data_IF_684478834756
#
_entry.id   IF_684478834756
#
_cell.length_a   1.000
_cell.length_b   1.000
_cell.length_c   1.000
_cell.angle_alpha   90.00
_cell.angle_beta   90.00
_cell.angle_gamma   90.00
#
_symmetry.space_group_name_H-M   'P 1'
#
loop_
_entity.id
_entity.type
_entity.pdbx_description
1 polymer ?
#
# COMPACT_ATOMS: atom_id res chain seq x y z
N UNK A 1 -8.00 17.59 -34.48
CA UNK A 1 -9.06 18.03 -34.69
C UNK A 1 -8.77 19.57 -34.38
N UNK A 2 -8.73 20.49 -33.46
CA UNK A 2 -8.03 21.98 -33.48
C UNK A 2 -8.45 22.35 -35.05
N UNK A 3 -7.33 21.84 -35.67
CA UNK A 3 -6.78 22.00 -37.20
C UNK A 3 -7.82 22.13 -37.82
N UNK A 4 -8.67 20.76 -38.07
CA UNK A 4 -9.83 20.20 -38.95
C UNK A 4 -10.89 21.40 -38.95
N UNK A 5 -10.82 22.20 -37.67
CA UNK A 5 -12.24 22.83 -37.42
C UNK A 5 -11.75 24.17 -37.99
N UNK A 6 -10.62 24.78 -38.20
CA UNK A 6 -10.50 26.18 -38.62
C UNK A 6 -9.89 26.21 -39.90
N UNK A 7 -9.69 25.46 -40.13
CA UNK A 7 -9.26 24.74 -42.13
C UNK A 7 -10.62 24.39 -42.86
N UNK A 8 -11.59 24.44 -42.08
CA UNK A 8 -13.09 24.09 -42.73
C UNK A 8 -14.73 24.96 -42.60
N UNK A 9 -15.22 25.29 -43.57
CA UNK A 9 -15.88 25.89 -43.67
C UNK A 9 -17.17 25.70 -42.42
N UNK A 10 -17.39 24.14 -42.74
CA UNK A 10 -18.40 23.79 -41.94
C UNK A 10 -17.81 22.21 -41.30
N UNK A 11 -17.38 22.40 -40.43
CA UNK A 11 -16.64 21.13 -40.02
C UNK A 11 -18.13 19.98 -39.40
N UNK A 12 -17.81 18.87 -39.57
CA UNK A 12 -18.76 17.61 -38.64
C UNK A 12 -17.76 16.72 -38.27
N UNK A 13 -18.45 15.72 -37.40
CA UNK A 13 -17.61 14.87 -37.10
C UNK A 13 -18.72 13.54 -36.74
N UNK A 14 -18.70 12.37 -37.07
CA UNK A 14 -19.32 11.37 -36.47
C UNK A 14 -18.88 10.68 -35.25
N UNK A 15 -19.03 10.18 -34.19
CA UNK A 15 -18.73 9.42 -32.79
C UNK A 15 -19.06 8.11 -33.14
N UNK A 16 -18.14 6.91 -33.51
CA UNK A 16 -18.53 5.77 -33.36
C UNK A 16 -17.89 4.86 -32.01
N UNK A 17 -18.58 4.34 -31.97
CA UNK A 17 -18.47 3.12 -30.51
C UNK A 17 -18.19 2.56 -31.21
N UNK A 18 -16.99 1.95 -30.52
CA UNK A 18 -15.93 0.24 -30.76
C UNK A 18 -16.39 -0.87 -29.66
N UNK A 19 -17.01 -0.58 -28.95
CA UNK A 19 -17.03 -1.45 -27.96
C UNK A 19 -16.41 -1.85 -27.00
N UNK A 20 -15.98 -2.52 -25.79
CA UNK A 20 -14.85 -2.94 -24.97
C UNK A 20 -13.55 -3.32 -25.85
N UNK A 21 -12.74 -2.82 -25.51
CA UNK A 21 -11.22 -3.22 -25.95
C UNK A 21 -10.41 -4.16 -24.65
N UNK A 22 -10.11 -5.00 -25.18
CA UNK A 22 -9.26 -6.03 -24.02
C UNK A 22 -8.11 -6.12 -24.43
N UNK A 23 -6.95 -6.46 -23.54
CA UNK A 23 -5.65 -6.21 -23.92
C UNK A 23 -4.77 -4.94 -23.90
N UNK A 24 -5.39 -4.03 -23.28
CA UNK A 24 -4.77 -2.66 -23.31
C UNK A 24 -3.29 -2.71 -22.72
N UNK A 25 -2.34 -2.36 -22.88
CA UNK A 25 -1.18 -2.53 -22.38
C UNK A 25 -0.54 -0.83 -22.34
N UNK A 26 -0.20 -0.15 -21.11
CA UNK A 26 0.24 -1.13 -20.28
C UNK A 26 -1.15 -1.31 -19.22
N UNK A 27 -1.12 -2.09 -17.88
CA UNK A 27 -2.23 -2.23 -17.51
C UNK A 27 -1.32 -3.42 -16.22
N UNK A 28 -1.62 -3.19 -14.83
CA UNK A 28 -2.30 -2.12 -14.12
C UNK A 28 -1.70 -0.73 -14.81
N UNK A 29 -2.30 0.23 -14.02
CA UNK A 29 -2.12 1.22 -14.04
C UNK A 29 -2.24 2.20 -12.53
N UNK A 30 -1.67 3.55 -11.91
CA UNK A 30 -1.85 4.26 -10.95
C UNK A 30 -2.86 4.81 -11.57
N UNK A 31 -4.42 4.85 -11.10
CA UNK A 31 -4.90 6.06 -11.84
C UNK A 31 -4.66 7.27 -11.29
N UNK A 32 -5.16 8.60 -11.84
CA UNK A 32 -4.48 9.98 -12.04
C UNK A 32 -5.10 10.48 -10.59
N UNK A 33 -6.62 10.11 -10.24
CA UNK A 33 -7.17 10.37 -9.13
C UNK A 33 -6.93 9.88 -7.71
N UNK A 34 -6.42 9.17 -7.85
CA UNK A 34 -5.90 7.75 -6.77
C UNK A 34 -5.27 8.80 -5.61
N UNK A 35 -5.30 8.88 -4.51
CA UNK A 35 -4.40 9.88 -3.82
C UNK A 35 -3.47 9.03 -3.28
N UNK A 36 -2.22 10.09 -2.92
CA UNK A 36 -0.86 9.38 -2.75
C UNK A 36 -0.83 9.94 -1.46
N UNK A 37 0.64 9.18 -0.93
CA UNK A 37 0.76 9.43 0.26
C UNK A 37 2.25 10.70 0.37
N UNK A 38 2.79 10.52 1.36
CA UNK A 38 3.18 9.91 2.48
C UNK A 38 1.98 10.14 3.25
N UNK A 39 1.81 9.19 3.94
CA UNK A 39 0.79 8.82 5.53
C UNK A 39 1.21 10.63 6.53
N UNK A 40 -0.15 11.60 6.07
CA UNK A 40 -0.35 13.14 6.75
C UNK A 40 -0.15 12.78 8.24
N UNK A 41 -0.09 11.86 9.00
CA UNK A 41 -0.38 11.74 10.39
C UNK A 41 0.52 11.44 11.19
N UNK A 42 1.08 9.92 10.37
CA UNK A 42 2.23 9.25 10.64
C UNK A 42 3.10 8.59 9.67
N UNK A 43 4.12 9.85 9.16
CA UNK A 43 5.26 9.72 7.93
C UNK A 43 5.96 8.39 7.65
N UNK A 44 6.04 7.61 9.15
CA UNK A 44 7.32 6.59 9.07
C UNK A 44 5.71 5.57 9.27
N UNK A 45 4.71 5.57 8.90
CA UNK A 45 3.89 4.10 7.89
C UNK A 45 3.23 4.91 6.47
N UNK A 46 3.72 4.04 6.08
CA UNK A 46 3.85 4.06 4.38
C UNK A 46 2.11 4.14 3.72
N UNK A 47 1.52 4.20 3.19
CA UNK A 47 0.30 4.78 2.44
C UNK A 47 0.63 5.09 1.20
N UNK A 48 -0.52 4.53 0.08
CA UNK A 48 -1.59 3.13 0.67
C UNK A 48 -0.99 1.78 0.90
N UNK A 49 -1.74 1.07 1.58
CA UNK A 49 -0.61 0.06 1.66
C UNK A 49 -0.77 -1.03 0.82
N UNK A 50 -1.56 -1.07 -0.59
CA UNK A 50 -1.83 -1.63 -1.48
C UNK A 50 -2.53 -1.02 -2.68
N UNK A 51 -2.64 -1.30 -3.82
CA UNK A 51 -3.42 -0.76 -4.89
C UNK A 51 -4.73 -2.39 -5.39
N UNK A 52 -5.62 -2.16 -5.93
CA UNK A 52 -6.82 -2.73 -6.62
C UNK A 52 -7.46 -2.20 -7.87
N UNK A 53 -8.17 -3.10 -8.19
CA UNK A 53 -8.96 -2.54 -9.76
C UNK A 53 -10.13 -1.48 -9.22
N UNK A 54 -10.13 -0.56 -9.83
CA UNK A 54 -10.99 0.54 -9.94
C UNK A 54 -10.88 1.75 -10.70
N UNK A 55 -10.71 1.31 -12.03
CA UNK A 55 -11.06 1.98 -13.01
C UNK A 55 -12.05 1.33 -14.34
N UNK A 56 -13.52 2.16 -14.30
CA UNK A 56 -14.60 1.51 -15.10
C UNK A 56 -14.83 -0.04 -14.98
N UNK A 57 -15.03 0.21 -13.02
CA UNK A 57 -15.58 -1.10 -12.69
C UNK A 57 -17.03 -1.63 -12.94
N UNK A 58 -17.78 -2.49 -13.71
CA UNK A 58 -19.09 -2.49 -13.90
C UNK A 58 -19.55 -3.63 -12.47
N UNK A 59 -20.54 -3.27 -12.12
CA UNK A 59 -21.21 -3.34 -10.79
C UNK A 59 -23.02 -2.95 -10.34
N UNK A 60 -23.39 -3.71 -9.74
CA UNK A 60 -25.15 -3.21 -9.55
C UNK A 60 -25.08 -1.87 -9.52
N UNK A 61 -26.35 -2.05 -9.68
CA UNK A 61 -26.68 -0.31 -9.68
C UNK A 61 -27.94 -0.31 -9.87
N UNK A 62 -28.77 0.69 -8.53
CA UNK A 62 -30.05 0.40 -7.97
C UNK A 62 -31.30 0.97 -9.23
N UNK A 63 -31.24 1.66 -10.54
CA UNK A 63 -31.20 2.32 -11.48
C UNK A 63 -32.23 3.49 -11.01
N UNK A 64 -32.07 4.06 -9.46
CA UNK A 64 -33.12 4.63 -9.04
C UNK A 64 -32.63 6.68 -9.61
N UNK A 65 -31.07 6.47 -10.34
CA UNK A 65 -30.38 8.04 -10.91
C UNK A 65 -29.75 7.53 -11.58
N UNK A 66 -29.57 7.60 -12.89
CA UNK A 66 -29.53 7.65 -14.54
C UNK A 66 -27.44 7.15 -13.94
N UNK A 67 -27.18 6.30 -15.01
CA UNK A 67 -25.83 5.66 -14.99
C UNK A 67 -24.69 6.95 -14.81
N UNK A 68 -25.23 7.92 -15.67
CA UNK A 68 -23.85 9.40 -16.13
C UNK A 68 -24.21 10.13 -14.63
N UNK A 69 -25.31 9.98 -14.04
CA UNK A 69 -25.00 11.16 -12.69
C UNK A 69 -25.49 12.22 -13.33
N UNK A 70 -25.44 12.92 -14.12
CA UNK A 70 -26.31 14.15 -15.10
C UNK A 70 -27.68 14.35 -14.67
N UNK A 71 -28.09 15.37 -14.25
CA UNK A 71 -29.50 15.87 -14.56
C UNK A 71 -29.72 15.71 -15.79
N UNK A 72 -30.89 15.01 -15.65
CA UNK A 72 -31.69 14.40 -17.02
C UNK A 72 -31.64 13.07 -17.86
N UNK A 73 -30.12 12.41 -17.36
CA UNK A 73 -29.99 11.12 -17.50
C UNK A 73 -30.77 10.35 -16.79
N UNK A 74 -32.58 9.92 -17.82
CA UNK A 74 -33.37 9.17 -17.22
C UNK A 74 -33.35 7.80 -17.19
N UNK A 75 -32.35 7.24 -17.77
CA UNK A 75 -32.11 5.86 -18.35
C UNK A 75 -31.48 5.04 -16.79
N UNK A 76 -32.61 4.24 -16.72
CA UNK A 76 -32.66 2.88 -15.98
C UNK A 76 -31.64 1.80 -16.16
N UNK A 77 -30.60 1.00 -15.25
CA UNK A 77 -30.14 0.33 -16.05
C UNK A 77 -29.67 -0.47 -13.95
N UNK A 78 -29.55 -1.86 -14.29
CA UNK A 78 -29.10 -3.15 -13.52
C UNK A 78 -27.79 -2.85 -13.14
N UNK A 79 -26.49 -2.19 -13.86
CA UNK A 79 -25.56 -2.56 -13.87
C UNK A 79 -24.75 -0.82 -14.28
N UNK A 80 -24.04 -0.46 -13.47
CA UNK A 80 -23.21 0.83 -13.82
C UNK A 80 -22.10 1.01 -14.04
N UNK A 81 -20.67 1.28 -14.74
CA UNK A 81 -19.15 1.42 -14.60
C UNK A 81 -19.27 2.71 -14.29
N UNK A 82 -18.64 2.46 -13.03
CA UNK A 82 -18.19 3.57 -12.44
C UNK A 82 -16.67 3.25 -11.60
N UNK A 83 -15.48 4.52 -11.72
CA UNK A 83 -14.31 4.30 -11.57
C UNK A 83 -14.24 5.72 -9.62
N UNK A 84 -13.26 4.94 -9.05
CA UNK A 84 -12.84 5.51 -7.78
C UNK A 84 -12.35 4.50 -6.97
N UNK A 85 -11.26 4.69 -5.53
CA UNK A 85 -11.25 4.06 -4.79
C UNK A 85 -11.69 3.18 -4.56
N UNK A 86 -12.85 3.66 -3.94
CA UNK A 86 -14.31 3.44 -3.84
C UNK A 86 -14.76 1.52 -4.16
N UNK A 87 -14.29 1.64 -5.34
CA UNK A 87 -14.05 0.63 -6.30
C UNK A 87 -13.41 -0.28 -6.60
N UNK A 88 -11.99 -0.02 -5.95
CA UNK A 88 -10.97 -1.03 -5.56
C UNK A 88 -10.90 -1.40 -4.00
N UNK A 89 -11.80 -0.52 -3.08
CA UNK A 89 -12.00 -1.23 -2.03
C UNK A 89 -12.31 -2.38 -1.96
N UNK A 90 -13.69 -2.69 -2.07
CA UNK A 90 -14.50 -3.89 -1.89
C UNK A 90 -13.65 -5.17 -3.19
N UNK A 91 -12.76 -4.84 -3.69
CA UNK A 91 -11.95 -5.99 -4.71
C UNK A 91 -10.84 -6.66 -2.98
N UNK A 92 -10.82 -5.96 -2.50
CA UNK A 92 -9.85 -6.17 -1.52
C UNK A 92 -10.08 -6.98 -0.56
N UNK A 93 -11.26 -5.78 0.01
CA UNK A 93 -12.30 -6.51 0.95
C UNK A 93 -12.68 -7.88 0.90
N UNK A 94 -13.39 -8.22 -0.79
CA UNK A 94 -13.36 -9.86 -1.25
C UNK A 94 -12.09 -10.71 -0.76
N UNK A 95 -11.27 -10.27 -1.61
CA UNK A 95 -10.01 -11.10 -1.67
C UNK A 95 -9.72 -11.41 0.22
N UNK A 96 -9.77 -10.25 1.12
CA UNK A 96 -9.23 -10.41 2.39
C UNK A 96 -10.51 -11.68 2.70
N UNK A 97 -11.84 -11.65 2.53
CA UNK A 97 -12.57 -13.08 2.83
C UNK A 97 -12.63 -13.77 2.86
N UNK A 98 -11.74 -13.91 0.91
CA UNK A 98 -11.40 -15.08 0.41
C UNK A 98 -10.30 -15.96 1.56
N UNK A 99 -9.70 -15.12 1.63
CA UNK A 99 -7.62 -15.42 2.46
C UNK A 99 -8.27 -15.90 3.52
N UNK A 100 -9.00 -15.02 4.44
CA UNK A 100 -9.99 -15.72 5.67
C UNK A 100 -10.41 -16.74 5.51
N UNK A 101 -11.41 -17.03 4.63
CA UNK A 101 -12.21 -18.40 4.36
C UNK A 101 -11.04 -19.41 4.11
N UNK A 102 -9.61 -19.46 3.64
CA UNK A 102 -8.85 -20.33 3.36
C UNK A 102 -8.29 -20.67 4.62
N UNK A 103 -8.20 -19.49 5.46
CA UNK A 103 -6.96 -19.26 6.90
C UNK A 103 -8.00 -18.59 8.06
N UNK A 104 -8.74 -19.44 8.73
CA UNK A 104 -10.08 -19.31 9.33
C UNK A 104 -9.20 -18.88 11.15
N UNK A 105 -8.03 -19.00 10.93
CA UNK A 105 -7.04 -18.90 12.26
C UNK A 105 -6.79 -17.63 12.31
N UNK A 106 -6.13 -17.02 10.95
CA UNK A 106 -5.09 -15.79 10.61
C UNK A 106 -6.41 -14.71 10.85
N UNK A 107 -5.18 -13.54 11.67
CA UNK A 107 -5.81 -12.50 12.06
C UNK A 107 -5.90 -11.46 11.17
N UNK A 108 -6.58 -9.95 11.23
CA UNK A 108 -6.72 -9.10 10.16
C UNK A 108 -5.28 -8.48 9.88
N UNK A 109 -4.22 -8.40 10.48
CA UNK A 109 -3.07 -8.29 10.23
C UNK A 109 -2.32 -9.20 9.22
N UNK A 110 -2.32 -10.17 9.68
CA UNK A 110 -2.22 -11.49 8.72
C UNK A 110 -2.46 -11.79 7.39
N UNK A 111 -4.09 -11.34 7.30
CA UNK A 111 -3.96 -11.37 5.60
C UNK A 111 -3.80 -9.96 5.35
N UNK A 112 -3.67 -9.02 5.62
CA UNK A 112 -3.21 -7.76 5.32
C UNK A 112 -1.67 -8.12 4.97
N UNK A 113 -0.88 -8.82 5.78
CA UNK A 113 0.30 -9.02 5.49
C UNK A 113 0.46 -9.92 4.37
N UNK A 114 -0.56 -10.78 4.06
CA UNK A 114 -0.32 -11.43 3.26
C UNK A 114 -0.70 -11.00 1.74
N UNK A 115 -1.79 -10.42 1.95
CA UNK A 115 -1.85 -9.44 0.55
C UNK A 115 -0.69 -8.27 0.23
N UNK A 116 0.32 -8.12 1.24
CA UNK A 116 1.03 -6.89 0.96
C UNK A 116 2.12 -7.46 0.03
N UNK A 117 2.76 -8.56 1.15
CA UNK A 117 4.42 -8.86 0.79
C UNK A 117 3.97 -10.05 -0.69
N UNK A 118 3.06 -10.00 -1.24
CA UNK A 118 2.66 -10.92 -2.69
C UNK A 118 1.95 -10.51 -3.26
N UNK A 119 2.20 -9.25 -3.31
CA UNK A 119 1.32 -7.78 -4.70
C UNK A 119 3.02 -7.64 -4.97
N UNK A 120 2.42 -7.20 -6.77
CA UNK A 120 3.31 -7.10 -7.10
C UNK A 120 3.38 -5.72 -7.75
N UNK A 121 5.36 -5.25 -8.18
CA UNK A 121 5.12 -4.10 -8.35
C UNK A 121 5.82 -3.17 -9.85
N UNK A 122 6.03 -4.63 -10.74
CA UNK A 122 6.18 -4.67 -11.99
C UNK A 122 5.10 -5.54 -13.36
N UNK A 123 5.09 -4.97 -14.10
CA UNK A 123 4.44 -5.90 -15.45
C UNK A 123 5.47 -7.35 -15.46
N UNK A 124 4.86 -7.93 -16.53
CA UNK A 124 5.58 -9.75 -16.65
C UNK A 124 6.96 -9.20 -17.81
N UNK A 125 7.16 -7.74 -18.12
CA UNK A 125 8.39 -7.48 -18.70
C UNK A 125 9.31 -6.77 -18.07
N UNK A 126 9.12 -6.62 -16.26
CA UNK A 126 10.08 -6.23 -15.45
C UNK A 126 9.97 -4.74 -15.87
N UNK A 127 9.35 -4.41 -16.76
CA UNK A 127 9.16 -2.42 -16.18
C UNK A 127 8.10 -2.23 -14.93
N UNK A 128 8.77 -0.84 -14.32
CA UNK A 128 7.83 -0.62 -13.27
C UNK A 128 5.73 -0.39 -13.38
N UNK A 129 5.18 -0.72 -12.38
CA UNK A 129 3.45 0.21 -12.72
C UNK A 129 3.71 1.69 -12.75
N UNK A 130 3.06 2.73 -13.85
CA UNK A 130 3.38 3.94 -13.98
C UNK A 130 1.79 4.26 -13.54
N UNK A 131 2.34 5.72 -13.26
CA UNK A 131 1.50 6.62 -12.97
C UNK A 131 0.98 7.84 -13.99
N UNK A 132 -0.46 7.33 -14.23
CA UNK A 132 -0.74 7.61 -15.30
C UNK A 132 -1.09 9.50 -15.03
N UNK A 133 -0.76 10.05 -14.14
CA UNK A 133 -0.98 11.52 -13.67
C UNK A 133 0.55 12.28 -14.06
N UNK A 134 1.49 11.45 -13.74
CA UNK A 134 2.69 11.90 -14.63
C UNK A 134 3.08 11.60 -15.73
N UNK A 135 2.96 10.41 -15.94
CA UNK A 135 3.74 9.41 -17.20
C UNK A 135 4.53 8.70 -16.58
N UNK A 136 5.60 8.83 -15.44
CA UNK A 136 6.47 8.30 -14.74
C UNK A 136 6.63 6.75 -14.23
N UNK A 137 7.19 6.11 -13.98
CA UNK A 137 7.21 4.79 -12.90
C UNK A 137 6.59 5.24 -11.49
N UNK A 138 5.48 4.44 -11.17
CA UNK A 138 5.27 4.68 -9.70
C UNK A 138 5.71 4.30 -8.85
N UNK A 139 5.67 4.49 -7.73
CA UNK A 139 6.65 4.56 -5.78
C UNK A 139 5.72 3.94 -5.06
N UNK A 140 6.31 3.67 -4.03
CA UNK A 140 5.24 3.39 -3.09
C UNK A 140 4.47 4.30 -2.31
N UNK A 141 5.03 5.28 -2.55
CA UNK A 141 3.58 6.33 -2.11
C UNK A 141 2.27 6.60 -3.16
N UNK A 142 2.64 5.74 -4.50
CA UNK A 142 1.24 5.80 -5.34
C UNK A 142 0.90 3.96 -5.29
N UNK A 143 1.53 2.83 -5.13
CA UNK A 143 1.00 1.53 -5.31
C UNK A 143 0.63 1.29 -4.09
N UNK A 144 1.73 1.85 -2.30
CA UNK A 144 2.30 0.90 -1.21
C UNK A 144 3.13 -0.29 -1.48
N UNK A 145 2.67 -1.79 -1.48
CA UNK A 145 3.32 -3.08 -1.49
C UNK A 145 3.29 -3.01 -2.91
N UNK A 146 2.23 -2.79 -3.48
CA UNK A 146 1.87 -3.00 -5.29
C UNK A 146 0.60 -3.42 -5.69
N UNK A 147 0.59 -4.00 -6.74
CA UNK A 147 -1.26 -4.73 -7.40
C UNK A 147 -1.26 -6.27 -6.31
N UNK A 148 -2.45 -6.11 -5.81
CA UNK A 148 -3.03 -7.21 -5.70
C UNK A 148 -2.26 -8.63 -6.65
N UNK A 149 -2.07 -9.47 -6.08
CA UNK A 149 -2.07 -10.98 -6.34
C UNK A 149 -3.33 -12.05 -5.52
N UNK A 150 -4.29 -12.24 -5.69
CA UNK A 150 -4.86 -13.15 -4.76
C UNK A 150 -4.50 -14.33 -4.94
N UNK A 151 -3.94 -15.04 -5.87
CA UNK A 151 -3.06 -16.61 -5.58
C UNK A 151 -1.84 -16.19 -4.66
N UNK A 152 -1.14 -15.77 -5.28
CA UNK A 152 -0.13 -15.81 -4.28
C UNK A 152 -0.28 -15.89 -2.77
N UNK A 153 -1.44 -14.55 -2.47
CA UNK A 153 -1.82 -13.51 -1.16
C UNK A 153 -2.09 -15.38 -0.31
N UNK A 154 -2.76 -16.64 -1.00
CA UNK A 154 -3.33 -18.23 -0.41
C UNK A 154 -1.94 -18.82 0.75
N UNK A 155 -1.10 -18.45 -0.10
CA UNK A 155 0.46 -19.05 0.27
C UNK A 155 1.55 -18.08 0.64
N UNK A 156 1.63 -17.55 1.46
CA UNK A 156 2.92 -15.89 1.62
C UNK A 156 3.68 -16.54 2.17
N UNK A 157 3.76 -17.62 2.59
CA UNK A 157 5.15 -18.45 3.67
C UNK A 157 5.01 -17.89 4.84
N UNK A 158 5.62 -16.74 4.89
CA UNK A 158 5.64 -15.99 6.02
C UNK A 158 4.28 -14.44 6.53
N UNK A 159 4.12 -14.17 7.45
CA UNK A 159 3.24 -12.59 7.72
C UNK A 159 4.20 -12.15 9.06
N UNK A 160 3.80 -10.62 8.73
CA UNK A 160 4.20 -9.99 9.46
C UNK A 160 2.62 -9.74 10.59
N UNK A 161 2.30 -10.74 11.68
CA UNK A 161 1.14 -10.25 12.37
C UNK A 161 1.32 -9.27 13.65
N UNK A 162 0.26 -9.25 13.48
CA UNK A 162 0.11 -8.04 15.18
C UNK A 162 -0.93 -8.18 15.84
N UNK A 163 -0.68 -7.95 17.28
CA UNK A 163 -2.14 -7.70 18.13
C UNK A 163 -3.01 -6.31 18.03
N UNK A 164 -3.54 -6.79 19.23
CA UNK A 164 -4.59 -5.39 19.52
C UNK A 164 -3.51 -4.64 19.90
N UNK A 165 -2.58 -5.14 21.29
CA UNK A 165 -1.68 -4.60 22.15
C UNK A 165 -0.43 -3.84 21.10
N UNK A 166 -0.12 -4.32 20.41
CA UNK A 166 0.68 -3.82 19.38
C UNK A 166 0.22 -2.54 18.97
N UNK A 167 -0.97 -2.40 18.27
CA UNK A 167 -1.50 -0.88 18.04
C UNK A 167 -2.02 -0.13 19.25
N UNK A 168 -1.86 -0.42 20.67
CA UNK A 168 -2.04 -0.20 21.64
C UNK A 168 -0.79 0.73 22.24
N UNK A 169 0.09 0.26 21.85
CA UNK A 169 1.70 0.26 21.97
C UNK A 169 1.98 1.32 21.18
N UNK A 170 1.75 0.98 19.77
CA UNK A 170 2.00 2.45 19.05
C UNK A 170 1.14 3.96 18.88
N UNK A 171 0.22 3.13 19.83
CA UNK A 171 -0.94 4.55 19.94
C UNK A 171 0.11 5.62 21.22
N UNK A 172 0.37 4.86 21.85
CA UNK A 172 1.56 4.87 23.13
C UNK A 172 2.60 6.32 22.42
N UNK A 173 3.34 5.41 21.34
CA UNK A 173 4.37 5.73 20.43
C UNK A 173 4.32 6.95 19.57
N UNK A 174 2.71 7.25 19.45
CA UNK A 174 2.02 8.64 19.11
C UNK A 174 1.83 9.53 19.72
N UNK A 175 1.97 9.39 20.92
CA UNK A 175 1.86 10.18 22.16
C UNK A 175 0.41 10.38 22.96
N UNK A 176 -0.76 9.32 22.39
CA UNK A 176 -1.98 9.39 22.42
C UNK A 176 -2.18 9.26 24.04
N UNK A 177 -3.21 10.00 25.09
CA UNK A 177 -3.46 10.03 26.15
C UNK A 177 -4.56 8.80 26.66
N UNK A 178 -4.58 8.42 27.42
CA UNK A 178 -5.27 6.90 28.40
C UNK A 178 -7.06 7.22 27.77
N UNK A 179 -7.30 8.69 27.59
CA UNK A 179 -8.78 9.16 27.60
C UNK A 179 -8.65 8.73 25.79
N UNK A 180 -7.80 9.10 24.72
CA UNK A 180 -7.72 9.31 23.56
C UNK A 180 -7.64 7.79 22.98
N UNK A 181 -6.81 7.17 23.64
CA UNK A 181 -7.00 5.51 23.29
C UNK A 181 -7.97 4.57 23.76
N UNK A 182 -8.81 5.70 24.90
CA UNK A 182 -10.14 4.43 25.22
C UNK A 182 -10.98 4.99 24.49
N UNK A 183 -11.00 6.34 24.04
CA UNK A 183 -12.01 6.29 22.44
C UNK A 183 -12.02 5.91 21.68
N UNK A 184 -10.56 5.51 21.09
CA UNK A 184 -9.86 4.95 19.63
C UNK A 184 -10.40 3.33 19.90
N UNK A 185 -10.14 2.54 20.55
CA UNK A 185 -10.22 1.72 20.99
C UNK A 185 -11.11 0.66 21.65
N UNK A 186 -11.83 1.52 22.33
CA UNK A 186 -12.85 1.26 22.94
C UNK A 186 -12.35 0.43 24.25
N UNK A 187 -11.28 0.38 24.47
CA UNK A 187 -10.84 -0.18 25.73
C UNK A 187 -9.95 0.89 26.51
N UNK A 188 -10.05 0.35 27.60
CA UNK A 188 -9.13 1.23 28.94
C UNK A 188 -7.58 0.64 28.76
N UNK A 189 -6.44 1.76 28.52
CA UNK A 189 -5.11 1.14 28.33
C UNK A 189 -4.57 2.40 29.05
N UNK A 190 -3.23 1.62 29.53
CA UNK A 190 -2.44 2.79 29.93
C UNK A 190 -0.68 2.56 29.63
N UNK A 191 -0.61 3.73 28.90
CA UNK A 191 1.08 3.53 28.73
C UNK A 191 1.68 3.92 29.77
N UNK A 192 2.69 2.32 29.98
CA UNK A 192 3.77 2.26 30.90
C UNK A 192 4.71 3.29 30.73
N UNK A 193 5.25 4.11 32.14
CA UNK A 193 6.28 5.24 32.04
C UNK A 193 7.86 4.08 31.74
N UNK A 194 7.90 2.92 32.19
CA UNK A 194 8.76 2.46 32.07
C UNK A 194 9.13 1.74 30.85
N UNK A 195 8.42 1.72 29.81
CA UNK A 195 8.62 0.95 28.65
C UNK A 195 8.42 2.38 27.66
N UNK A 196 9.81 1.89 26.81
CA UNK A 196 10.00 2.72 25.52
C UNK A 196 9.22 2.25 24.34
N UNK A 197 7.75 3.66 24.00
CA UNK A 197 7.34 2.93 22.86
C UNK A 197 8.17 3.73 21.56
N UNK A 198 7.83 3.48 20.46
CA UNK A 198 8.36 3.92 18.51
C UNK A 198 7.47 3.65 17.87
N UNK A 199 7.48 4.56 17.05
CA UNK A 199 6.61 3.98 16.20
C UNK A 199 7.01 2.84 15.08
N UNK A 200 8.28 2.68 14.94
CA UNK A 200 9.61 1.99 13.96
C UNK A 200 9.07 0.49 14.59
N UNK A 201 8.29 0.49 15.75
CA UNK A 201 8.11 -1.41 16.22
C UNK A 201 7.03 -1.89 16.33
N UNK A 202 5.96 -0.91 15.39
CA UNK A 202 4.71 -1.47 14.95
C UNK A 202 5.30 -2.68 13.42
N UNK A 203 4.80 -3.90 14.26
CA UNK A 203 5.27 -4.85 13.14
C UNK A 203 4.08 -5.18 11.82
N UNK A 204 4.74 -4.30 10.89
CA UNK A 204 3.85 -3.73 9.88
C UNK A 204 5.19 -4.39 8.32
N UNK A 205 4.38 -4.71 7.52
CA UNK A 205 4.79 -5.60 6.28
C UNK A 205 5.43 -4.16 5.11
N UNK A 206 5.63 -2.87 6.20
CA UNK A 206 6.47 -1.93 5.13
C UNK A 206 7.01 -1.04 5.66
N UNK A 207 8.19 -0.33 5.22
CA UNK A 207 9.18 0.38 6.04
C UNK A 207 9.35 1.60 5.18
N UNK A 208 8.94 2.58 6.13
CA UNK A 208 8.97 4.34 5.70
C UNK A 208 9.89 4.96 7.02
N UNK A 209 11.05 5.70 6.13
CA UNK A 209 11.65 7.15 6.86
C UNK A 209 11.59 7.63 6.22
N UNK A 210 11.46 8.95 7.37
CA UNK A 210 11.79 10.18 7.19
C UNK A 210 12.62 10.63 7.36
N UNK A 211 13.71 11.53 6.34
CA UNK A 211 14.90 11.51 6.75
C UNK A 211 15.17 13.27 6.69
N UNK A 212 15.95 13.84 7.68
CA UNK A 212 16.11 15.12 7.89
C UNK A 212 16.89 15.82 6.24
N UNK A 213 16.69 16.56 5.86
CA UNK A 213 17.57 17.54 4.67
C UNK A 213 17.71 18.44 5.47
N UNK A 214 19.12 18.98 4.87
CA UNK A 214 20.20 19.52 5.42
C UNK A 214 19.37 20.98 5.54
N UNK A 215 18.37 21.96 5.38
CA UNK A 215 17.96 22.69 5.76
C UNK A 215 17.52 22.96 7.42
N UNK A 216 17.44 22.31 8.16
CA UNK A 216 17.54 22.33 9.31
C UNK A 216 19.16 22.36 9.69
N UNK A 217 19.48 23.39 10.09
CA UNK A 217 21.07 24.34 11.37
C UNK A 217 21.65 23.09 11.46
N UNK A 218 21.94 21.86 11.10
CA UNK A 218 23.13 21.18 11.79
C UNK A 218 23.90 20.46 10.64
N UNK A 219 25.19 20.17 11.23
CA UNK A 219 26.34 20.04 9.69
C UNK A 219 26.10 18.95 8.83
N UNK A 220 26.46 19.07 7.66
CA UNK A 220 25.92 18.76 6.08
C UNK A 220 26.67 17.08 6.39
N UNK A 221 27.19 16.59 7.40
CA UNK A 221 27.35 15.11 7.38
C UNK A 221 26.48 14.47 8.71
N UNK A 222 25.48 15.40 9.21
CA UNK A 222 24.87 14.16 10.20
C UNK A 222 24.35 12.75 9.51
N UNK A 223 25.03 11.77 9.63
CA UNK A 223 23.93 10.50 9.33
C UNK A 223 22.66 10.03 10.43
N UNK A 224 21.76 10.04 9.24
CA UNK A 224 20.08 9.45 10.00
C UNK A 224 19.70 8.27 10.36
N UNK A 225 20.18 7.19 11.56
CA UNK A 225 19.67 6.14 11.18
C UNK A 225 19.00 5.89 12.15
N UNK A 226 17.87 4.87 11.28
CA UNK A 226 16.27 4.05 11.89
C UNK A 226 16.59 3.23 11.90
N UNK A 227 15.81 2.31 12.83
CA UNK A 227 16.02 0.72 13.28
C UNK A 227 14.56 0.51 13.55
N UNK A 228 13.84 -0.90 12.64
CA UNK A 228 13.03 -1.74 12.79
C UNK A 228 12.86 -2.86 13.11
N UNK A 229 12.60 -3.06 14.33
CA UNK A 229 12.23 -4.58 14.92
C UNK A 229 10.81 -5.04 13.76
N UNK A 230 11.26 -6.08 13.33
CA UNK A 230 10.21 -7.29 13.09
C UNK A 230 10.42 -8.49 13.32
N UNK A 231 8.89 -8.83 13.60
CA UNK A 231 8.58 -10.01 13.55
C UNK A 231 7.95 -11.34 12.84
N UNK A 232 8.41 -12.45 11.83
CA UNK A 232 7.79 -13.08 11.01
C UNK A 232 7.16 -14.21 11.62
N UNK A 233 5.89 -14.31 11.22
CA UNK A 233 5.29 -15.80 11.93
C UNK A 233 5.50 -16.95 10.25
N UNK A 234 6.20 -18.39 10.36
CA UNK A 234 5.95 -19.15 9.99
C UNK A 234 4.55 -19.82 9.12
N UNK A 235 3.64 -19.16 8.33
CA UNK A 235 2.30 -19.63 7.59
C UNK A 235 2.81 -21.14 6.89
N UNK A 236 3.73 -21.16 6.61
CA UNK A 236 3.92 -22.51 5.51
C UNK A 236 4.64 -23.48 6.10
N UNK A 237 5.19 -24.32 5.13
CA UNK A 237 6.23 -25.23 5.43
C UNK A 237 7.74 -25.21 5.86
N UNK A 238 8.26 -25.82 6.84
CA UNK A 238 9.34 -25.33 6.87
C UNK A 238 10.76 -24.96 5.73
N UNK A 239 10.54 -23.80 6.38
CA UNK A 239 11.86 -22.82 5.32
C UNK A 239 13.24 -22.55 6.19
N UNK A 240 14.31 -22.18 5.53
CA UNK A 240 15.09 -21.18 5.15
C UNK A 240 14.66 -20.06 4.40
N UNK A 241 14.59 -18.64 4.78
CA UNK A 241 14.59 -17.53 4.00
C UNK A 241 15.86 -17.05 4.61
N UNK A 242 16.51 -16.26 3.18
CA UNK A 242 17.75 -15.35 2.84
C UNK A 242 17.15 -14.27 2.77
N UNK A 243 17.13 -13.03 3.67
CA UNK A 243 17.11 -11.27 3.37
C UNK A 243 17.95 -11.01 1.80
N UNK A 244 16.89 -10.46 1.12
CA UNK A 244 17.39 -9.49 -0.47
C UNK A 244 17.21 -8.25 -0.19
N UNK A 245 18.38 -7.30 -0.26
CA UNK A 245 18.28 -5.83 0.11
C UNK A 245 18.63 -5.32 -1.31
N UNK A 246 17.35 -4.60 -2.48
CA UNK A 246 17.78 -3.84 -3.62
C UNK A 246 17.46 -2.34 -3.09
N UNK A 247 18.80 -1.59 -3.34
CA UNK A 247 18.68 -0.14 -3.14
C UNK A 247 18.68 0.45 -4.24
N UNK A 248 18.18 1.55 -4.94
CA UNK A 248 17.98 2.23 -6.09
C UNK A 248 18.99 3.07 -5.99
N UNK A 249 19.75 3.28 -4.78
CA UNK A 249 20.28 4.47 -4.48
C UNK A 249 21.80 4.58 -3.25
N UNK A 250 22.90 5.00 -3.92
CA UNK A 250 24.18 4.53 -3.30
C UNK A 250 23.78 5.42 -1.96
N UNK A 251 23.34 6.95 -1.39
CA UNK A 251 23.13 7.58 -0.13
C UNK A 251 22.43 6.97 0.80
N UNK A 252 21.49 6.02 0.83
CA UNK A 252 20.95 5.25 1.47
C UNK A 252 21.58 4.08 1.41
N UNK A 253 22.28 3.17 2.80
CA UNK A 253 22.65 2.23 2.82
C UNK A 253 21.35 1.67 4.33
N UNK A 254 21.18 -0.08 3.55
CA UNK A 254 20.09 -0.55 4.42
C UNK A 254 20.77 -1.75 4.78
N UNK A 255 20.77 -2.47 5.84
CA UNK A 255 21.19 -3.45 6.31
C UNK A 255 19.99 -4.29 7.22
N UNK A 256 20.04 -5.65 7.48
CA UNK A 256 18.95 -6.62 7.66
C UNK A 256 20.09 -7.41 8.55
N UNK A 257 19.42 -8.02 10.00
CA UNK A 257 20.06 -8.80 11.00
C UNK A 257 19.24 -9.67 11.25
N UNK A 258 18.93 -10.72 11.54
CA UNK A 258 20.02 -11.69 10.83
C UNK A 258 19.63 -11.42 9.36
N UNK A 259 21.00 -11.81 8.88
CA UNK A 259 20.64 -11.88 7.05
C UNK A 259 19.45 -13.26 6.63
N UNK A 260 19.27 -14.70 7.13
CA UNK A 260 18.64 -15.70 7.58
C UNK A 260 17.95 -16.22 8.94
N UNK A 261 16.59 -16.65 8.11
CA UNK A 261 15.93 -16.97 9.24
C UNK A 261 15.07 -18.16 9.27
N UNK A 262 15.45 -19.84 9.85
CA UNK A 262 15.35 -20.95 9.47
C UNK A 262 14.11 -20.84 10.47
N UNK A 263 13.14 -21.51 10.23
CA UNK A 263 11.57 -21.84 10.48
C UNK A 263 11.32 -23.49 10.54
N UNK A 264 11.61 -24.16 11.42
CA UNK A 264 11.59 -25.25 11.84
C UNK A 264 9.97 -25.99 11.94
N UNK A 265 9.37 -24.82 12.28
CA UNK A 265 7.36 -25.54 12.33
C UNK A 265 6.73 -24.33 11.90
N UNK A 266 5.19 -24.47 11.40
CA UNK A 266 4.60 -23.69 11.27
C UNK A 266 4.41 -22.96 12.74
N UNK A 267 3.65 -21.87 13.05
CA UNK A 267 3.22 -20.87 13.94
C UNK A 267 4.59 -20.51 14.86
N UNK A 268 6.07 -20.57 14.11
CA UNK A 268 7.27 -20.23 14.73
C UNK A 268 7.41 -18.86 14.35
N UNK A 269 7.60 -17.88 15.49
CA UNK A 269 8.27 -16.66 15.18
C UNK A 269 9.30 -16.00 15.10
N UNK A 270 9.88 -15.64 14.14
CA UNK A 270 11.13 -14.91 14.36
C UNK A 270 11.60 -13.57 14.24
N UNK A 271 12.17 -13.14 14.52
CA UNK A 271 12.46 -11.31 14.76
C UNK A 271 13.78 -11.17 13.84
N UNK A 272 13.93 -10.15 13.62
CA UNK A 272 14.78 -9.49 12.49
C UNK A 272 14.93 -7.89 12.56
N UNK A 273 15.48 -7.18 12.66
CA UNK A 273 16.22 -5.86 12.72
C UNK A 273 16.61 -5.63 11.06
N UNK A 274 15.98 -4.15 10.52
CA UNK A 274 16.08 -3.66 9.71
C UNK A 274 16.91 -2.23 10.20
N UNK A 275 17.86 -2.00 9.96
CA UNK A 275 18.74 -0.45 10.27
C UNK A 275 18.86 -0.01 8.52
N UNK A 276 18.43 1.05 8.41
CA UNK A 276 18.50 2.38 7.46
C UNK A 276 19.39 3.05 8.28
N UNK A 277 20.62 3.60 6.68
CA UNK A 277 21.02 4.89 7.23
C UNK A 277 21.38 6.06 6.25
N UNK A 278 20.55 6.84 6.21
CA UNK A 278 21.75 7.88 5.49
C UNK A 278 22.08 9.09 5.51
N UNK A 279 22.80 9.68 4.84
CA UNK A 279 23.78 11.15 4.71
C UNK A 279 22.72 12.28 4.28
N UNK A 280 22.93 13.37 5.55
CA UNK A 280 21.57 14.70 5.32
C UNK A 280 21.90 14.61 3.38
N UNK A 281 20.64 14.98 2.94
CA UNK A 281 20.28 14.85 1.36
C UNK A 281 20.16 16.19 1.24
N UNK A 282 20.98 17.30 0.30
CA UNK A 282 20.60 18.18 0.48
C UNK A 282 19.05 18.50 0.30
N UNK A 283 18.51 19.49 0.45
CA UNK A 283 17.01 20.46 0.11
C UNK A 283 16.31 19.95 -1.31
N UNK A 284 15.12 19.18 -1.56
CA UNK A 284 14.48 19.30 -2.94
C UNK A 284 15.69 18.42 -3.62
N UNK A 285 15.80 17.16 -3.43
CA UNK A 285 16.47 16.33 -3.96
C UNK A 285 15.74 14.88 -3.80
#
# INVERSE_FOLDING_TARGET
IKKYITSNKKPTATIGFSGTKLGVEPSPVVASFSSRGPNPITPEILKPDLIAPGVNILAGWTGKVGPSGLEGDNRHVNFNIISGTSMSCPHVSGLAALVKAAHLEWSPAAIKSALMTTAYTAYKNGKAIIDIATGFPSTPFDYGAGHVDPIAALDPGLVYDTTVDDYLDFLCALNYSSDQIKHTANQEYRCSKAKKYRIEDLNYPSFAVNLETASENRDSKAVSTVKFTRTLTNVGTPATYKALVSAHSTSVKVVVEPETLSFNRVNEKKSFMVTVSAESMPSGS
#
